data_IF_084909210476
#
_entry.id   IF_084909210476
#
_cell.length_a   1.000
_cell.length_b   1.000
_cell.length_c   1.000
_cell.angle_alpha   90.00
_cell.angle_beta   90.00
_cell.angle_gamma   90.00
#
_symmetry.space_group_name_H-M   'P 1'
#
loop_
_entity.id
_entity.type
_entity.pdbx_description
1 polymer ?
#
# COMPACT_ATOMS: atom_id res chain seq x y z
N UNK A 1 -14.83 -7.88 -6.95
CA UNK A 1 -14.20 -8.35 -5.42
C UNK A 1 -14.81 -6.89 -4.69
N UNK A 2 -15.88 -7.33 -3.25
CA UNK A 2 -16.78 -6.09 -2.67
C UNK A 2 -15.50 -6.12 -1.56
N UNK A 3 -14.97 -5.34 -1.12
CA UNK A 3 -14.02 -4.80 -0.18
C UNK A 3 -14.84 -4.42 1.27
N UNK A 4 -15.10 -5.14 2.06
CA UNK A 4 -16.15 -4.68 3.16
C UNK A 4 -14.90 -3.82 4.32
N UNK A 5 -15.49 -2.85 5.24
CA UNK A 5 -14.86 -2.20 6.54
C UNK A 5 -15.06 -3.57 7.35
N UNK A 6 -14.56 -3.19 8.74
CA UNK A 6 -14.57 -3.79 9.70
C UNK A 6 -15.87 -3.80 10.20
N UNK A 7 -17.10 -2.84 9.83
CA UNK A 7 -18.04 -2.68 10.31
C UNK A 7 -19.32 -2.87 9.20
N UNK A 8 -18.71 -3.91 8.11
CA UNK A 8 -19.49 -4.80 6.99
C UNK A 8 -20.11 -3.44 5.73
N UNK A 9 -19.33 -2.36 5.61
CA UNK A 9 -19.93 -1.48 4.60
C UNK A 9 -19.16 -1.75 3.77
N UNK A 10 -19.34 -1.76 1.95
CA UNK A 10 -18.75 -1.27 0.73
C UNK A 10 -17.98 -0.35 0.62
N UNK A 11 -16.43 -0.97 0.71
CA UNK A 11 -15.58 0.39 0.74
C UNK A 11 -14.93 0.41 -0.66
N UNK A 12 -14.77 1.47 -1.58
CA UNK A 12 -13.98 0.89 -2.47
C UNK A 12 -12.79 1.03 -2.57
N UNK A 13 -12.42 0.13 -3.33
CA UNK A 13 -11.22 -1.00 -3.51
C UNK A 13 -10.20 -0.37 -4.24
N UNK A 14 -10.47 0.72 -5.04
CA UNK A 14 -9.42 1.01 -6.03
C UNK A 14 -9.03 2.42 -5.69
N UNK A 15 -8.48 3.40 -4.53
CA UNK A 15 -7.36 3.77 -4.22
C UNK A 15 -6.58 2.79 -3.46
N UNK A 16 -7.21 1.71 -3.00
CA UNK A 16 -5.93 0.85 -2.18
C UNK A 16 -5.56 -0.27 -2.96
N UNK A 17 -5.90 -0.19 -4.41
CA UNK A 17 -5.56 -1.06 -5.22
C UNK A 17 -4.45 -0.15 -6.04
N UNK A 18 -4.67 1.03 -6.47
CA UNK A 18 -3.86 1.94 -6.77
C UNK A 18 -2.22 2.44 -6.17
N UNK A 19 -2.71 2.45 -4.76
CA UNK A 19 -1.38 3.11 -3.91
C UNK A 19 -0.40 1.45 -3.93
N UNK A 20 -1.30 0.03 -3.54
CA UNK A 20 -0.51 -0.87 -3.28
C UNK A 20 0.35 -1.23 -5.03
N UNK A 21 -0.57 -1.12 -5.78
CA UNK A 21 0.36 -1.08 -7.05
C UNK A 21 1.85 -0.55 -7.65
N UNK A 22 1.45 1.16 -7.04
CA UNK A 22 2.23 2.41 -7.24
C UNK A 22 3.55 1.65 -6.19
N UNK A 23 3.46 1.17 -4.69
CA UNK A 23 4.05 0.50 -4.22
C UNK A 23 5.37 -0.14 -4.46
N UNK A 24 4.25 -1.21 -5.27
CA UNK A 24 4.85 -2.18 -5.56
C UNK A 24 5.92 -2.02 -6.76
N UNK A 25 5.41 -1.09 -7.75
CA UNK A 25 6.68 -0.48 -9.11
C UNK A 25 7.27 0.28 -8.18
N UNK A 26 7.20 1.04 -7.44
CA UNK A 26 8.72 1.99 -7.38
C UNK A 26 9.52 0.78 -5.85
N UNK A 27 9.16 0.17 -5.51
CA UNK A 27 9.88 -0.71 -4.49
C UNK A 27 10.60 -1.76 -5.61
N UNK A 28 9.81 -2.06 -6.43
CA UNK A 28 11.28 -3.15 -7.28
C UNK A 28 11.50 -2.49 -8.49
N UNK A 29 11.27 -1.09 -9.00
CA UNK A 29 12.02 -0.44 -9.90
C UNK A 29 13.06 0.13 -9.64
N UNK A 30 13.29 0.27 -7.96
CA UNK A 30 14.18 1.17 -7.17
C UNK A 30 15.28 0.54 -6.49
N UNK A 31 14.05 -0.35 -5.47
CA UNK A 31 14.67 -0.88 -4.26
C UNK A 31 15.85 -1.35 -4.56
N UNK A 32 15.95 -2.73 -5.62
CA UNK A 32 17.04 -3.33 -5.73
C UNK A 32 18.20 -2.72 -6.01
N UNK A 33 18.18 -1.80 -6.64
CA UNK A 33 19.32 -0.87 -7.67
C UNK A 33 20.01 -0.43 -6.63
N UNK A 34 19.54 0.54 -5.48
CA UNK A 34 19.79 1.34 -4.80
C UNK A 34 20.35 0.55 -3.27
N UNK A 35 19.58 -0.32 -2.98
CA UNK A 35 20.04 -1.74 -2.20
C UNK A 35 21.41 -2.14 -2.78
N UNK A 36 21.63 -2.52 -4.14
CA UNK A 36 23.09 -2.78 -4.45
C UNK A 36 24.32 -2.31 -4.33
N UNK A 37 23.74 -0.90 -4.36
CA UNK A 37 24.44 0.20 -4.36
C UNK A 37 25.55 0.43 -2.99
N UNK A 38 24.38 0.17 -1.94
CA UNK A 38 24.73 0.00 -0.71
C UNK A 38 25.64 -0.97 0.06
N UNK A 39 25.71 -2.29 -0.86
CA UNK A 39 26.38 -3.40 -0.88
C UNK A 39 26.01 -4.28 -0.23
N UNK A 40 23.91 -4.66 -0.64
CA UNK A 40 23.54 -5.27 -0.17
C UNK A 40 23.75 -6.95 -1.41
N UNK A 41 23.51 -7.93 -0.82
CA UNK A 41 23.39 -8.59 -1.65
C UNK A 41 22.04 -8.69 -2.67
N UNK A 42 21.46 -9.24 -3.57
CA UNK A 42 20.91 -9.61 -4.39
C UNK A 42 19.14 -10.17 -3.44
N UNK A 43 19.45 -11.17 -2.98
CA UNK A 43 18.56 -11.62 -2.14
C UNK A 43 18.55 -10.62 -0.28
N UNK A 44 19.05 -10.18 -0.38
CA UNK A 44 19.31 -8.97 0.87
C UNK A 44 17.98 -7.92 0.26
N UNK A 45 18.51 -7.30 -1.12
CA UNK A 45 17.98 -6.36 -1.72
C UNK A 45 16.53 -6.47 -1.93
N UNK A 46 15.83 -7.77 -2.83
CA UNK A 46 14.86 -7.88 -3.08
C UNK A 46 14.03 -8.17 -1.43
N UNK A 47 14.50 -8.57 -0.42
CA UNK A 47 14.34 -8.88 0.67
C UNK A 47 13.64 -7.40 1.59
N UNK A 48 14.48 -6.58 1.47
CA UNK A 48 14.50 -5.05 1.84
C UNK A 48 12.86 -4.20 0.84
N UNK A 49 12.83 -4.66 -0.46
CA UNK A 49 11.99 -3.90 -1.19
C UNK A 49 10.83 -4.53 -1.03
N UNK A 50 10.70 -5.51 -0.83
CA UNK A 50 9.45 -6.77 -0.40
C UNK A 50 8.64 -5.98 1.17
N UNK A 51 10.02 -6.14 1.77
CA UNK A 51 9.87 -5.57 2.71
C UNK A 51 9.07 -4.03 3.07
N UNK A 52 9.69 -3.00 2.48
CA UNK A 52 8.97 -1.54 2.25
C UNK A 52 7.82 -2.20 1.59
N UNK A 53 7.35 -2.91 0.75
CA UNK A 53 5.79 -2.99 -0.74
C UNK A 53 5.22 -3.62 0.86
N UNK A 54 5.70 -4.34 1.42
CA UNK A 54 4.45 -5.05 2.66
C UNK A 54 3.82 -4.04 3.31
N UNK A 55 5.23 -2.85 4.06
CA UNK A 55 4.47 -2.23 4.79
C UNK A 55 3.57 -1.20 4.38
N UNK A 56 3.65 -0.81 3.19
CA UNK A 56 3.02 0.32 2.58
C UNK A 56 1.81 -0.66 2.36
N UNK A 57 1.78 -1.28 1.81
CA UNK A 57 0.42 -1.77 1.57
C UNK A 57 -0.98 -2.28 2.63
N UNK A 58 0.14 -2.79 4.02
CA UNK A 58 -0.77 -3.20 5.12
C UNK A 58 -0.97 -1.26 5.76
N UNK A 59 -0.55 -0.28 5.77
CA UNK A 59 -0.54 0.81 6.01
C UNK A 59 -2.15 1.39 5.01
N UNK A 60 -1.72 1.58 3.82
CA UNK A 60 -2.68 1.40 2.78
C UNK A 60 -4.25 0.64 2.78
N UNK A 61 -4.08 -0.47 3.48
CA UNK A 61 -4.82 -1.51 3.67
C UNK A 61 -5.75 -0.53 4.85
N UNK A 62 -5.15 -0.71 5.99
CA UNK A 62 -5.48 -0.28 7.19
C UNK A 62 -6.29 1.10 6.83
N UNK A 63 -5.49 2.26 6.21
CA UNK A 63 -6.19 3.46 6.30
C UNK A 63 -7.26 3.17 4.92
N UNK A 64 -7.12 2.93 3.99
CA UNK A 64 -8.24 2.98 3.03
C UNK A 64 -9.16 2.19 3.21
N UNK A 65 -9.32 0.68 3.62
CA UNK A 65 -9.93 -0.67 3.74
C UNK A 65 -10.87 -0.50 5.31
N UNK A 66 -9.49 -0.17 6.09
CA UNK A 66 -10.01 -0.47 7.63
C UNK A 66 -10.56 0.68 8.62
N UNK A 67 -10.15 2.00 8.28
CA UNK A 67 -10.22 2.93 9.21
C UNK A 67 -10.89 4.02 8.14
N UNK A 68 -11.44 3.93 6.90
CA UNK A 68 -12.24 4.69 6.47
C UNK A 68 -13.79 4.77 6.76
N UNK A 69 -14.02 5.98 6.80
CA UNK A 69 -15.11 6.58 7.62
C UNK A 69 -15.59 7.27 6.89
N UNK A 70 -16.56 6.75 5.69
CA UNK A 70 -17.04 7.59 4.35
C UNK A 70 -18.16 8.66 4.96
N UNK A 71 -18.91 8.62 5.71
CA UNK A 71 -19.25 9.84 6.65
C UNK A 71 -18.88 11.15 6.92
N UNK A 72 -17.85 10.67 7.54
CA UNK A 72 -16.66 12.52 7.53
C UNK A 72 -16.67 12.73 5.77
N UNK A 73 -16.51 11.85 5.11
CA UNK A 73 -16.52 12.93 3.78
C UNK A 73 -17.64 13.15 2.99
N UNK A 74 -19.10 12.69 3.37
CA UNK A 74 -19.98 13.04 2.68
C UNK A 74 -20.52 14.41 3.47
N UNK A 75 -20.05 14.67 4.88
CA UNK A 75 -20.36 15.85 5.57
C UNK A 75 -19.32 16.98 5.50
N UNK A 76 -17.92 17.06 4.67
CA UNK A 76 -16.99 17.79 3.79
C UNK A 76 -17.47 18.21 2.93
N UNK A 77 -17.91 19.62 2.78
CA UNK A 77 -18.03 20.64 1.20
C UNK A 77 -16.51 20.89 0.38
N UNK A 78 -16.29 20.34 -0.38
CA UNK A 78 -15.72 20.21 -1.63
C UNK A 78 -14.78 21.37 -1.84
#
# INVERSE_FOLDING_TARGET
MKLTTARGRPVDPVPFLVVAALAFLVSFSYGPIYCMELGLSLPAALGVSTGTFCVITAISYHRLVWTSYPELRDELPA
#
